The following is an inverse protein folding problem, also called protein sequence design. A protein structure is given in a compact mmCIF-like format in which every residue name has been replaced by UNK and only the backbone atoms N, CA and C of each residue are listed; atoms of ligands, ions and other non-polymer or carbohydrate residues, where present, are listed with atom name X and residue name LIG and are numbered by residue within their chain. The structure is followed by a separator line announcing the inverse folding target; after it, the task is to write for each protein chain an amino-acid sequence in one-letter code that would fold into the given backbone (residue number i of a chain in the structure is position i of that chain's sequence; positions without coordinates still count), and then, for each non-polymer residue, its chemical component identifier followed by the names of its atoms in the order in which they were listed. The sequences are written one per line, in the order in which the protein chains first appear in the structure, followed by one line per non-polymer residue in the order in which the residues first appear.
data_IF_151858466370
#
_entry.id   IF_151858466370
#
_cell.length_a   1.000
_cell.length_b   1.000
_cell.length_c   1.000
_cell.angle_alpha   90.00
_cell.angle_beta   90.00
_cell.angle_gamma   90.00
#
_symmetry.space_group_name_H-M   'P 1'
#
loop_
_entity.id
_entity.type
_entity.pdbx_description
1 polymer ?
#
# COMPACT_ATOMS: atom_id res chain seq x y z
N UNK A 1 -54.39 3.11 14.78
CA UNK A 1 -52.99 2.50 15.53
C UNK A 1 -51.67 3.65 15.22
N UNK A 2 -52.23 4.86 14.58
CA UNK A 2 -51.20 5.45 14.40
C UNK A 2 -51.03 6.77 15.34
N UNK A 3 -52.22 6.90 15.71
CA UNK A 3 -52.41 8.26 16.66
C UNK A 3 -51.79 7.92 18.23
N UNK A 4 -52.72 6.34 18.59
CA UNK A 4 -51.82 5.82 19.94
C UNK A 4 -50.64 5.69 20.13
N UNK A 5 -49.93 5.51 18.43
CA UNK A 5 -48.48 5.45 18.76
C UNK A 5 -47.98 6.43 18.69
N UNK A 6 -48.48 7.79 18.40
CA UNK A 6 -47.77 9.06 18.18
C UNK A 6 -48.11 9.35 19.77
N UNK A 7 -49.37 9.37 20.71
CA UNK A 7 -49.36 9.45 21.96
C UNK A 7 -48.45 8.95 22.56
N UNK A 8 -47.83 7.50 22.11
CA UNK A 8 -47.19 6.59 23.33
C UNK A 8 -45.76 6.91 23.08
N UNK A 9 -45.13 7.71 21.65
CA UNK A 9 -44.31 8.76 21.30
C UNK A 9 -44.19 10.07 22.48
N UNK A 10 -45.14 10.74 22.47
CA UNK A 10 -44.71 11.71 23.34
C UNK A 10 -44.92 11.57 24.37
N UNK A 11 -45.85 10.83 25.20
CA UNK A 11 -45.26 9.95 26.52
C UNK A 11 -44.14 9.61 26.74
N UNK A 12 -43.54 8.67 25.90
CA UNK A 12 -41.72 8.31 25.98
C UNK A 12 -40.89 9.08 26.12
N UNK A 13 -40.84 10.24 25.37
CA UNK A 13 -40.11 11.45 25.35
C UNK A 13 -40.07 12.15 26.44
N UNK A 14 -41.17 12.10 27.82
CA UNK A 14 -40.98 12.95 28.76
C UNK A 14 -39.35 12.32 29.75
N UNK A 15 -39.07 13.48 30.58
CA UNK A 15 -37.55 12.64 31.02
C UNK A 15 -37.50 11.75 31.83
N UNK A 16 -38.59 12.05 33.47
CA UNK A 16 -38.86 11.02 34.12
C UNK A 16 -39.30 10.00 33.56
N UNK A 17 -39.54 9.23 32.09
CA UNK A 17 -39.94 8.02 31.40
C UNK A 17 -38.45 7.47 31.19
N UNK A 18 -37.86 9.18 30.42
CA UNK A 18 -36.56 8.09 30.02
C UNK A 18 -36.01 7.63 31.42
N UNK A 19 -36.00 8.36 32.56
CA UNK A 19 -34.97 8.26 33.68
C UNK A 19 -35.22 7.12 34.16
N UNK A 20 -36.21 6.30 33.95
CA UNK A 20 -37.35 5.38 34.81
C UNK A 20 -36.61 4.04 33.52
N UNK A 21 -36.35 4.40 32.69
CA UNK A 21 -36.18 3.45 31.46
C UNK A 21 -34.74 2.95 31.15
N UNK A 22 -34.03 4.01 31.31
CA UNK A 22 -32.89 4.32 31.79
C UNK A 22 -32.65 3.42 32.88
N UNK A 23 -32.67 3.50 33.79
CA UNK A 23 -32.38 2.58 35.31
C UNK A 23 -32.64 1.15 35.14
N UNK A 24 -34.01 0.71 34.73
CA UNK A 24 -34.33 -0.14 34.44
C UNK A 24 -33.64 -1.18 33.23
N UNK A 25 -32.64 -0.49 32.30
CA UNK A 25 -32.15 -0.88 31.00
C UNK A 25 -30.77 -1.35 32.28
N UNK A 26 -30.42 -0.39 32.89
CA UNK A 26 -29.08 -0.57 34.08
C UNK A 26 -29.37 -1.49 34.93
N UNK A 27 -30.05 -1.94 35.24
CA UNK A 27 -30.91 -3.04 36.39
C UNK A 27 -30.61 -4.41 35.29
N UNK A 28 -31.54 -4.21 34.16
CA UNK A 28 -31.69 -5.83 33.54
C UNK A 28 -30.98 -5.85 32.07
N UNK A 29 -29.43 -5.59 32.30
CA UNK A 29 -28.86 -5.52 30.85
C UNK A 29 -28.61 -6.83 30.55
N UNK A 30 -28.89 -8.04 30.36
CA UNK A 30 -28.93 -9.54 29.99
C UNK A 30 -30.36 -9.10 29.35
N UNK A 31 -31.94 -8.80 29.91
CA UNK A 31 -32.67 -9.01 29.21
C UNK A 31 -32.73 -7.93 28.45
N UNK A 32 -31.85 -6.70 28.03
CA UNK A 32 -31.57 -5.64 27.04
C UNK A 32 -30.74 -6.11 26.03
N UNK A 33 -29.58 -6.99 26.03
CA UNK A 33 -28.71 -7.54 25.27
C UNK A 33 -29.47 -8.84 24.71
N UNK A 34 -30.46 -9.50 25.23
CA UNK A 34 -30.97 -10.46 24.41
C UNK A 34 -31.93 -10.19 23.41
N UNK A 35 -32.87 -8.98 24.12
CA UNK A 35 -33.76 -8.36 22.98
C UNK A 35 -33.40 -7.87 21.64
N UNK A 36 -32.00 -6.93 21.63
CA UNK A 36 -31.50 -6.24 21.12
C UNK A 36 -30.82 -7.69 19.62
N UNK A 37 -30.36 -8.96 20.39
CA UNK A 37 -30.12 -10.12 19.47
C UNK A 37 -30.99 -10.63 18.86
N UNK A 38 -32.54 -10.74 19.79
CA UNK A 38 -33.72 -11.42 18.80
C UNK A 38 -34.20 -10.54 17.73
N UNK A 39 -34.37 -8.92 18.05
CA UNK A 39 -34.10 -8.31 17.32
C UNK A 39 -33.21 -8.05 15.89
N UNK A 40 -31.98 -8.34 16.11
CA UNK A 40 -31.11 -8.97 15.08
C UNK A 40 -31.74 -9.98 14.11
N UNK A 41 -31.87 -10.78 14.94
CA UNK A 41 -32.25 -12.66 14.58
C UNK A 41 -33.56 -12.51 13.44
N UNK A 42 -34.35 -11.32 14.01
CA UNK A 42 -36.10 -11.20 13.07
C UNK A 42 -35.11 -10.32 12.08
N UNK A 43 -34.33 -9.45 12.06
CA UNK A 43 -33.96 -8.90 10.78
C UNK A 43 -32.89 -9.51 9.62
N UNK A 44 -32.10 -10.48 10.41
CA UNK A 44 -31.29 -11.77 9.74
C UNK A 44 -32.66 -12.78 8.45
N UNK A 45 -34.06 -12.73 9.23
CA UNK A 45 -34.54 -13.58 8.70
C UNK A 45 -35.59 -12.98 7.79
N UNK A 46 -36.03 -11.93 8.11
CA UNK A 46 -36.92 -11.36 7.12
C UNK A 46 -35.70 -10.66 5.82
N UNK A 47 -34.98 -10.09 6.51
CA UNK A 47 -34.74 -9.20 4.93
C UNK A 47 -33.21 -8.75 5.18
N UNK A 48 -32.20 -9.93 4.94
CA UNK A 48 -30.82 -9.39 5.79
C UNK A 48 -30.17 -8.62 4.54
N UNK A 49 -30.66 -8.83 3.73
CA UNK A 49 -29.98 -7.30 2.75
C UNK A 49 -30.35 -5.64 2.91
N UNK A 50 -31.79 -5.77 2.84
CA UNK A 50 -31.87 -4.54 3.47
C UNK A 50 -31.30 -4.04 5.05
N UNK A 51 -31.57 -5.25 5.95
CA UNK A 51 -30.54 -4.91 6.69
C UNK A 51 -29.21 -4.19 6.98
N UNK A 52 -28.57 -4.96 6.29
CA UNK A 52 -27.23 -5.14 5.92
C UNK A 52 -26.91 -3.60 5.33
N UNK A 53 -27.74 -3.13 4.32
CA UNK A 53 -28.07 -1.84 3.56
C UNK A 53 -27.92 -0.79 4.58
N UNK A 54 -29.28 -0.93 5.25
CA UNK A 54 -28.93 0.05 6.63
C UNK A 54 -27.89 0.46 7.27
N UNK A 55 -27.39 -0.68 7.67
CA UNK A 55 -26.64 -0.80 8.60
C UNK A 55 -25.40 0.13 8.05
N UNK A 56 -24.82 -0.62 6.98
CA UNK A 56 -23.75 0.17 5.94
C UNK A 56 -23.93 1.88 5.78
N UNK A 57 -25.29 2.45 5.56
CA UNK A 57 -25.68 3.43 5.62
C UNK A 57 -25.36 4.59 7.02
N UNK A 58 -25.69 3.88 7.98
CA UNK A 58 -25.72 4.23 9.05
C UNK A 58 -24.22 4.46 9.81
N UNK A 59 -23.00 3.43 9.76
CA UNK A 59 -22.10 3.11 9.50
C UNK A 59 -21.22 4.28 8.64
N UNK A 60 -21.71 4.74 7.28
CA UNK A 60 -20.84 5.32 6.41
C UNK A 60 -21.52 7.12 7.25
N UNK A 61 -23.27 7.36 7.92
CA UNK A 61 -23.34 8.64 8.32
C UNK A 61 -22.12 8.99 9.24
N UNK A 62 -22.23 8.00 10.34
CA UNK A 62 -20.86 7.69 11.42
C UNK A 62 -19.76 8.17 11.19
N UNK A 63 -18.86 7.63 10.00
CA UNK A 63 -17.98 8.28 9.63
C UNK A 63 -17.93 9.53 8.82
N UNK A 64 -18.73 9.81 9.03
CA UNK A 64 -18.80 11.11 8.24
C UNK A 64 -18.95 12.21 9.20
N UNK A 65 -19.72 12.13 9.84
CA UNK A 65 -20.06 12.51 11.62
C UNK A 65 -18.66 12.64 12.25
N UNK A 66 -18.00 11.88 12.46
CA UNK A 66 -16.93 11.13 12.93
C UNK A 66 -15.28 11.58 12.35
N UNK A 67 -14.90 12.21 11.65
CA UNK A 67 -14.09 12.45 11.10
C UNK A 67 -12.64 12.18 11.84
N UNK A 68 -12.05 13.25 12.93
CA UNK A 68 -11.45 12.87 13.97
C UNK A 68 -11.34 11.64 14.50
N UNK A 69 -12.14 10.36 14.57
CA UNK A 69 -11.98 9.31 15.19
C UNK A 69 -11.42 8.50 13.82
N UNK A 70 -12.12 8.69 12.59
CA UNK A 70 -10.86 7.84 11.66
C UNK A 70 -10.36 8.52 10.98
N UNK A 71 -9.32 9.60 11.64
CA UNK A 71 -8.18 9.76 11.36
C UNK A 71 -7.39 9.26 12.49
N UNK A 72 -7.51 9.19 14.01
CA UNK A 72 -7.22 8.36 14.91
C UNK A 72 -6.80 6.72 14.82
N UNK A 73 -8.17 5.88 14.33
CA UNK A 73 -8.23 4.87 13.58
C UNK A 73 -6.99 4.35 12.31
N UNK A 74 -7.33 5.15 11.43
CA UNK A 74 -6.09 5.40 10.61
C UNK A 74 -4.97 5.16 10.78
N UNK A 75 -4.23 6.30 11.83
CA UNK A 75 -3.16 6.26 12.13
C UNK A 75 -2.99 5.05 13.22
N UNK A 76 -3.58 4.62 13.87
CA UNK A 76 -3.61 3.10 14.54
C UNK A 76 -2.85 2.00 13.33
N UNK A 77 -3.76 2.18 12.63
CA UNK A 77 -3.82 1.03 11.53
C UNK A 77 -2.93 1.30 10.79
N UNK A 78 -1.86 2.30 10.66
CA UNK A 78 -0.61 2.77 9.99
C UNK A 78 0.55 2.23 10.98
N UNK A 79 0.19 2.44 12.13
CA UNK A 79 1.29 2.02 13.14
C UNK A 79 1.47 0.88 14.03
N UNK A 80 -0.11 -0.01 13.69
CA UNK A 80 0.22 -1.14 14.35
C UNK A 80 0.60 -2.57 13.61
N UNK A 81 1.71 -3.05 13.89
CA UNK A 81 2.30 -4.23 13.18
C UNK A 81 1.81 -5.03 12.72
N UNK A 82 0.95 -5.65 13.71
CA UNK A 82 0.00 -6.90 13.32
C UNK A 82 -1.54 -6.44 12.44
N UNK A 83 -1.64 -5.30 12.27
CA UNK A 83 -2.97 -4.70 11.20
C UNK A 83 -1.91 -4.67 9.73
N UNK A 84 -0.53 -4.16 9.80
CA UNK A 84 0.38 -3.96 8.63
C UNK A 84 0.79 -5.27 8.44
N UNK A 85 1.07 -6.62 9.01
CA UNK A 85 1.43 -7.80 8.41
C UNK A 85 0.08 -8.98 7.69
N UNK A 86 -1.10 -8.55 8.47
CA UNK A 86 -2.28 -8.55 7.66
C UNK A 86 -2.50 -8.13 6.37
N UNK A 87 -2.45 -6.85 6.61
CA UNK A 87 -2.38 -6.19 4.73
C UNK A 87 -1.20 -6.84 4.02
N UNK A 88 -0.40 -7.62 3.84
CA UNK A 88 0.89 -7.68 3.63
C UNK A 88 0.31 -8.99 3.05
N UNK A 89 0.03 -10.47 4.42
CA UNK A 89 -0.66 -11.52 3.80
C UNK A 89 -1.90 -11.37 2.93
N UNK A 90 -3.07 -10.58 2.81
CA UNK A 90 -3.72 -10.56 1.98
C UNK A 90 -3.57 -9.99 0.62
N UNK A 91 -2.43 -9.00 0.35
CA UNK A 91 -1.81 -8.38 -0.79
C UNK A 91 -1.57 -9.40 -1.40
N UNK A 92 -0.30 -10.27 -0.82
CA UNK A 92 0.04 -11.58 -1.19
C UNK A 92 -0.72 -12.20 -1.84
N UNK A 93 -1.81 -13.02 -0.73
CA UNK A 93 -3.07 -14.02 -1.75
C UNK A 93 -4.00 -13.21 -3.06
N UNK A 94 -3.69 -11.87 -3.01
CA UNK A 94 -4.38 -11.07 -4.29
C UNK A 94 -3.68 -11.17 -5.59
N UNK A 95 -2.28 -11.31 -5.24
CA UNK A 95 -0.92 -11.60 -6.16
C UNK A 95 -1.00 -12.74 -6.71
N UNK A 96 -1.55 -13.47 -5.87
CA UNK A 96 -0.94 -15.41 -6.01
C UNK A 96 0.75 -15.55 -5.95
N UNK A 97 1.15 -14.78 -4.27
CA UNK A 97 2.58 -14.83 -4.01
C UNK A 97 2.49 -15.64 -2.50
N UNK A 98 3.22 -16.45 -2.22
CA UNK A 98 3.46 -17.33 -1.16
C UNK A 98 3.88 -16.16 -0.04
N UNK A 99 2.94 -16.50 1.08
CA UNK A 99 3.59 -15.67 2.53
C UNK A 99 3.55 -16.83 3.37
N UNK A 100 4.97 -16.91 3.55
CA UNK A 100 5.42 -17.84 4.75
C UNK A 100 5.90 -17.46 6.06
N UNK A 101 6.60 -16.40 6.18
CA UNK A 101 7.00 -15.17 7.02
C UNK A 101 5.76 -15.30 8.37
N UNK A 102 6.27 -15.67 8.99
CA UNK A 102 5.35 -15.21 10.55
C UNK A 102 5.46 -14.30 10.97
N UNK A 103 4.45 -13.88 11.57
CA UNK A 103 4.23 -12.55 12.26
C UNK A 103 5.81 -12.05 13.38
N UNK A 104 6.29 -13.34 13.75
CA UNK A 104 7.44 -12.61 14.98
C UNK A 104 8.90 -12.47 14.04
N UNK A 105 9.14 -13.11 12.57
CA UNK A 105 9.88 -12.96 11.79
C UNK A 105 9.60 -11.48 10.67
N UNK A 106 8.16 -11.42 10.77
CA UNK A 106 7.95 -10.25 10.18
C UNK A 106 8.46 -8.98 10.90
N UNK A 107 8.05 -8.82 12.43
CA UNK A 107 8.46 -7.70 12.97
C UNK A 107 9.95 -7.34 12.92
N UNK A 108 11.06 -9.04 13.06
CA UNK A 108 12.49 -9.03 13.16
C UNK A 108 12.77 -8.12 11.83
N UNK A 109 12.38 -8.49 10.60
CA UNK A 109 12.57 -7.78 9.36
C UNK A 109 11.99 -6.15 9.76
N UNK A 110 10.91 -5.99 9.66
CA UNK A 110 10.62 -4.29 10.04
C UNK A 110 10.99 -3.75 10.56
N UNK A 111 12.10 -4.18 12.40
CA UNK A 111 12.22 -3.26 13.29
C UNK A 111 13.66 -3.00 12.34
N UNK A 112 14.14 -3.77 11.54
CA UNK A 112 15.68 -3.15 11.02
C UNK A 112 15.99 -2.34 10.02
N UNK A 113 17.14 -1.23 10.39
CA UNK A 113 17.21 -0.34 8.89
C UNK A 113 16.71 -0.64 7.52
N UNK A 114 16.26 0.48 7.04
CA UNK A 114 15.86 -0.21 5.44
C UNK A 114 16.98 -0.66 4.97
N UNK A 115 17.35 -1.84 4.45
CA UNK A 115 18.24 -2.56 3.67
C UNK A 115 19.18 -1.36 2.49
N UNK A 116 18.57 -0.61 1.45
CA UNK A 116 19.09 -0.16 1.27
C UNK A 116 19.60 1.41 1.32
N UNK A 117 19.00 2.44 2.23
CA UNK A 117 18.91 3.67 2.65
C UNK A 117 19.58 4.04 4.07
N UNK A 118 19.62 2.66 4.87
CA UNK A 118 19.78 2.45 6.34
C UNK A 118 19.12 3.13 7.18
N UNK A 119 18.08 3.87 6.50
CA UNK A 119 16.93 5.02 7.76
C UNK A 119 15.65 3.74 8.28
N UNK A 120 15.41 4.27 9.49
CA UNK A 120 14.25 3.44 10.21
C UNK A 120 13.02 5.22 9.88
N UNK A 121 12.27 4.89 9.64
CA UNK A 121 11.16 5.51 9.70
C UNK A 121 10.25 6.18 10.81
N UNK A 122 9.91 7.36 10.92
CA UNK A 122 9.37 7.73 12.57
C UNK A 122 8.75 7.05 13.27
N UNK A 123 8.16 6.36 12.73
CA UNK A 123 6.85 5.66 13.22
C UNK A 123 7.56 3.99 14.20
N UNK A 124 8.85 3.73 13.73
CA UNK A 124 9.79 3.04 13.87
C UNK A 124 9.72 1.93 14.03
N UNK A 125 9.08 1.53 12.62
CA UNK A 125 9.44 0.23 11.91
C UNK A 125 9.02 -0.02 10.33
N UNK A 126 9.92 0.22 9.47
CA UNK A 126 9.72 -0.35 8.22
C UNK A 126 8.59 -0.93 7.06
N UNK A 127 8.89 -0.71 5.85
CA UNK A 127 7.80 -2.29 5.31
C UNK A 127 8.77 -3.28 5.20
N UNK A 128 8.23 -3.96 4.17
CA UNK A 128 9.18 -5.26 3.19
C UNK A 128 9.10 -5.00 1.90
N UNK A 129 10.10 -4.98 1.47
CA UNK A 129 10.82 -5.30 -0.54
C UNK A 129 10.98 -6.81 -0.25
N UNK A 130 10.81 -7.75 -1.57
CA UNK A 130 10.96 -8.78 -1.70
C UNK A 130 12.34 -8.36 -2.94
N UNK A 131 13.74 -9.02 -2.66
CA UNK A 131 15.11 -8.56 -3.38
C UNK A 131 14.24 -9.78 -4.78
N UNK A 132 13.92 -10.50 -4.73
CA UNK A 132 13.35 -11.10 -6.11
C UNK A 132 12.33 -11.35 -6.34
N UNK A 133 11.48 -10.63 -7.40
CA UNK A 133 10.20 -10.34 -7.08
C UNK A 133 9.45 -11.66 -8.00
N UNK A 134 10.38 -12.58 -8.30
CA UNK A 134 9.55 -14.23 -8.58
C UNK A 134 9.16 -14.65 -7.46
N UNK A 135 9.69 -14.67 -6.66
CA UNK A 135 9.56 -14.97 -5.38
C UNK A 135 8.26 -14.72 -4.65
N UNK A 136 7.65 -15.01 -3.78
CA UNK A 136 6.95 -14.78 -2.83
C UNK A 136 7.52 -14.15 -1.30
N UNK A 137 7.08 -14.24 -0.15
CA UNK A 137 7.12 -13.38 1.11
C UNK A 137 7.69 -15.13 1.75
N UNK A 138 8.82 -15.12 1.59
CA UNK A 138 10.05 -15.97 2.15
C UNK A 138 11.19 -15.36 3.07
N UNK A 139 11.30 -15.93 3.93
CA UNK A 139 12.28 -14.86 5.61
C UNK A 139 13.95 -14.44 4.43
N UNK A 140 14.52 -15.53 3.73
CA UNK A 140 15.16 -14.88 2.99
C UNK A 140 15.09 -14.31 1.24
N UNK A 141 14.10 -13.80 1.17
CA UNK A 141 13.78 -13.12 -0.17
C UNK A 141 13.16 -11.71 0.55
N UNK A 142 12.94 -11.55 1.99
CA UNK A 142 12.36 -10.47 2.37
C UNK A 142 13.38 -9.59 3.26
N UNK A 143 13.58 -8.33 2.74
CA UNK A 143 14.09 -7.25 3.50
C UNK A 143 13.44 -5.96 4.61
N UNK A 144 14.12 -5.80 5.07
CA UNK A 144 13.49 -4.15 5.67
C UNK A 144 13.40 -3.18 4.40
N UNK A 145 12.53 -2.25 4.30
CA UNK A 145 12.61 -1.50 3.16
C UNK A 145 11.92 -0.19 3.49
N UNK A 146 12.09 0.85 3.51
CA UNK A 146 11.52 1.98 3.89
C UNK A 146 10.61 2.22 2.47
N UNK A 147 9.60 2.79 2.78
CA UNK A 147 8.07 3.53 1.63
C UNK A 147 9.19 3.52 0.71
N UNK A 148 10.00 4.55 0.57
CA UNK A 148 10.58 5.58 -0.99
C UNK A 148 11.57 4.77 -1.82
N UNK A 149 12.59 3.39 -0.75
CA UNK A 149 12.56 3.24 -1.50
C UNK A 149 12.22 2.20 -2.43
N UNK A 150 11.39 1.43 -1.82
CA UNK A 150 10.80 0.40 -2.03
C UNK A 150 9.09 0.47 -3.20
N UNK A 151 9.68 1.70 -2.98
CA UNK A 151 8.51 3.27 -4.84
C UNK A 151 9.66 2.80 -5.86
N UNK A 152 10.64 3.42 -5.48
CA UNK A 152 12.00 3.71 -6.60
C UNK A 152 12.58 2.23 -7.22
N UNK A 153 12.22 1.15 -6.60
CA UNK A 153 12.95 -0.29 -7.02
C UNK A 153 11.74 0.01 -7.56
N UNK A 154 10.82 -0.31 -7.39
CA UNK A 154 9.32 -0.98 -8.32
C UNK A 154 9.65 -2.42 -7.86
N UNK A 155 9.37 -2.82 -8.85
CA UNK A 155 9.53 -4.57 -10.03
C UNK A 155 10.78 -4.64 -10.38
N UNK A 156 11.80 -3.97 -10.09
CA UNK A 156 12.89 -4.58 -10.29
C UNK A 156 13.74 -4.97 -9.59
N UNK A 157 14.59 -6.37 -9.78
CA UNK A 157 16.29 -6.66 -8.82
C UNK A 157 16.62 -5.25 -7.95
N UNK A 158 17.11 -5.83 -6.66
CA UNK A 158 17.97 -4.58 -5.86
C UNK A 158 19.10 -4.48 -6.72
N UNK A 159 19.85 -5.50 -7.56
CA UNK A 159 21.07 -5.05 -8.02
C UNK A 159 20.95 -4.37 -9.31
N UNK A 160 19.48 -4.34 -10.22
CA UNK A 160 19.84 -3.19 -11.06
C UNK A 160 18.96 -1.97 -10.47
N UNK A 161 18.48 -1.81 -9.29
CA UNK A 161 18.14 -0.34 -8.81
C UNK A 161 18.97 0.01 -8.03
N UNK A 162 20.12 -0.70 -7.75
CA UNK A 162 21.34 0.21 -6.66
C UNK A 162 22.61 0.69 -7.88
N UNK A 163 22.48 0.29 -9.05
CA UNK A 163 22.98 0.52 -10.39
C UNK A 163 22.32 1.63 -11.24
N UNK A 164 21.32 1.90 -11.37
CA UNK A 164 20.41 2.98 -11.34
C UNK A 164 20.93 4.20 -10.77
N UNK A 165 20.79 4.30 -9.25
CA UNK A 165 21.38 4.85 -8.50
C UNK A 165 21.94 5.58 -8.89
N UNK A 166 23.37 4.72 -9.00
CA UNK A 166 24.77 5.03 -9.61
C UNK A 166 24.97 5.61 -11.11
N UNK A 167 24.44 4.82 -11.99
CA UNK A 167 24.29 5.95 -12.98
C UNK A 167 23.65 7.40 -12.76
N UNK A 168 22.37 7.44 -12.12
CA UNK A 168 21.86 8.54 -11.97
C UNK A 168 22.86 9.78 -11.54
N UNK A 169 23.11 9.28 -10.43
CA UNK A 169 24.30 10.33 -9.49
C UNK A 169 25.09 10.31 -10.44
N UNK A 170 25.99 9.47 -10.93
CA UNK A 170 27.38 9.83 -11.45
C UNK A 170 26.99 10.79 -13.12
N UNK A 171 25.66 10.99 -13.54
CA UNK A 171 25.44 11.61 -14.78
C UNK A 171 25.28 13.18 -13.98
N UNK A 172 24.55 12.79 -12.93
CA UNK A 172 23.87 14.52 -12.82
C UNK A 172 25.77 15.26 -11.79
N UNK A 173 26.50 14.41 -11.80
CA UNK A 173 27.96 14.76 -10.96
C UNK A 173 27.91 15.15 -9.86
N UNK A 174 27.22 14.06 -9.43
CA UNK A 174 27.29 14.24 -7.78
C UNK A 174 28.28 13.38 -7.18
N UNK A 175 28.53 11.99 -7.90
CA UNK A 175 29.61 11.59 -7.38
C UNK A 175 30.42 11.04 -8.61
N UNK A 176 31.50 10.14 -8.23
CA UNK A 176 32.65 9.93 -9.22
C UNK A 176 32.32 8.22 -9.26
N UNK A 177 30.89 7.84 -9.79
CA UNK A 177 30.94 6.43 -9.97
C UNK A 177 30.45 5.91 -11.83
N UNK A 178 29.98 4.20 -11.68
CA UNK A 178 29.95 3.99 -13.14
C UNK A 178 28.32 4.42 -13.65
N UNK A 179 28.21 4.57 -15.20
CA UNK A 179 27.26 4.48 -15.87
C UNK A 179 26.60 3.24 -16.74
N UNK A 180 25.59 2.73 -16.50
CA UNK A 180 24.86 1.51 -16.41
C UNK A 180 23.69 2.04 -17.35
N UNK A 181 23.86 2.08 -18.74
CA UNK A 181 22.63 2.71 -20.06
C UNK A 181 21.73 1.67 -20.30
N UNK A 182 22.46 0.70 -20.08
CA UNK A 182 21.39 -0.81 -19.80
C UNK A 182 20.47 -1.24 -19.08
N UNK A 183 20.46 -0.39 -17.78
CA UNK A 183 19.94 -0.96 -16.55
C UNK A 183 18.62 -0.04 -16.98
N UNK A 184 17.95 0.85 -17.76
CA UNK A 184 17.38 1.52 -18.28
C UNK A 184 16.61 0.94 -19.52
N UNK A 185 15.35 0.33 -19.61
CA UNK A 185 14.70 -0.03 -20.47
C UNK A 185 14.06 1.08 -21.27
N UNK A 186 14.10 0.39 -23.10
CA UNK A 186 13.50 1.30 -24.20
C UNK A 186 11.58 1.41 -23.90
N UNK A 187 11.04 2.29 -24.00
CA UNK A 187 9.73 2.58 -24.17
C UNK A 187 9.50 3.51 -25.08
N UNK A 188 7.81 3.76 -25.65
CA UNK A 188 7.77 4.45 -26.37
C UNK A 188 6.81 5.51 -25.58
N UNK A 189 7.03 7.16 -26.49
CA UNK A 189 6.68 7.99 -25.70
C UNK A 189 4.86 8.25 -25.06
N UNK A 190 4.54 8.77 -24.61
CA UNK A 190 2.85 9.06 -24.60
C UNK A 190 2.21 9.99 -25.31
N UNK A 191 1.53 9.96 -25.79
CA UNK A 191 0.50 10.95 -26.86
C UNK A 191 0.45 12.39 -25.94
N UNK A 192 0.97 13.33 -26.56
CA UNK A 192 0.11 14.31 -26.54
C UNK A 192 -1.09 14.93 -25.52
N UNK A 193 -2.13 13.98 -26.66
CA UNK A 193 -3.40 14.07 -26.16
C UNK A 193 -3.75 13.57 -24.85
N UNK A 194 -2.77 12.48 -24.10
CA UNK A 194 -2.95 11.50 -22.92
C UNK A 194 -2.50 12.75 -22.10
N UNK A 195 -1.05 13.42 -21.68
CA UNK A 195 -0.61 14.76 -21.39
C UNK A 195 -1.67 15.46 -20.72
N UNK A 196 -2.39 16.15 -21.52
CA UNK A 196 -3.85 16.69 -21.77
C UNK A 196 -4.82 16.54 -21.00
N UNK A 197 -4.86 15.25 -21.52
CA UNK A 197 -6.07 14.17 -20.36
C UNK A 197 -5.85 14.54 -19.11
N UNK A 198 -4.65 14.10 -18.65
CA UNK A 198 -4.17 13.82 -17.58
C UNK A 198 -3.73 15.22 -16.60
N UNK A 199 -4.12 16.31 -17.17
CA UNK A 199 -3.78 17.62 -16.74
C UNK A 199 -4.80 18.07 -16.76
N UNK A 200 -6.34 18.21 -17.21
CA UNK A 200 -7.45 18.16 -17.10
C UNK A 200 -8.19 17.59 -15.73
N UNK A 201 -7.41 16.16 -15.74
CA UNK A 201 -7.94 14.93 -14.70
C UNK A 201 -7.94 15.53 -13.27
N UNK A 202 -6.11 16.22 -13.41
CA UNK A 202 -5.94 16.80 -12.18
C UNK A 202 -5.95 18.04 -11.73
N UNK A 203 -6.98 19.23 -12.63
CA UNK A 203 -7.25 20.28 -12.58
C UNK A 203 -5.65 20.98 -12.80
N UNK A 204 -4.95 21.05 -13.23
CA UNK A 204 -3.57 21.42 -13.96
C UNK A 204 -3.24 22.24 -14.92
N UNK A 205 -2.75 23.28 -15.35
CA UNK A 205 -2.54 24.15 -16.53
C UNK A 205 -1.71 23.07 -17.41
N UNK A 206 -1.98 23.18 -18.63
CA UNK A 206 -1.64 22.77 -19.71
C UNK A 206 -1.63 23.68 -20.81
N UNK A 207 -0.06 24.90 -20.86
CA UNK A 207 0.53 25.67 -21.69
C UNK A 207 1.14 24.95 -22.94
N UNK A 208 1.21 23.63 -22.71
CA UNK A 208 2.21 22.86 -23.79
C UNK A 208 1.73 22.48 -24.92
N UNK A 209 2.36 23.25 -26.03
CA UNK A 209 2.19 22.72 -27.43
C UNK A 209 2.15 21.30 -27.97
N UNK A 210 1.83 21.18 -29.56
CA UNK A 210 2.31 20.63 -29.74
C UNK A 210 3.44 20.16 -30.39
N UNK A 211 3.69 21.20 -30.94
CA UNK A 211 5.21 21.92 -31.81
C UNK A 211 6.40 21.46 -30.54
N UNK A 212 6.07 22.15 -28.99
CA UNK A 212 6.93 21.75 -28.10
C UNK A 212 7.02 20.61 -27.55
N UNK A 213 5.73 19.90 -27.71
CA UNK A 213 5.79 18.54 -26.95
C UNK A 213 6.60 17.74 -28.19
N UNK A 214 6.63 18.11 -29.37
CA UNK A 214 7.95 17.20 -30.43
C UNK A 214 9.62 17.43 -30.48
N UNK A 215 9.15 18.44 -29.85
CA UNK A 215 10.76 19.52 -29.62
C UNK A 215 11.21 18.62 -28.62
N UNK A 216 10.23 18.24 -27.04
CA UNK A 216 11.12 18.04 -25.72
C UNK A 216 11.01 16.47 -25.94
N UNK A 217 10.26 15.70 -26.20
CA UNK A 217 10.52 14.61 -26.35
C UNK A 217 11.79 13.60 -27.19
N UNK A 218 12.41 14.61 -28.27
CA UNK A 218 13.56 14.12 -28.62
C UNK A 218 14.81 14.28 -27.84
N UNK A 219 14.59 15.71 -27.01
CA UNK A 219 16.24 15.70 -25.76
C UNK A 219 16.33 14.42 -25.17
N UNK A 220 17.27 14.30 -24.87
CA UNK A 220 17.74 13.20 -23.53
C UNK A 220 16.87 13.73 -22.46
N UNK A 221 17.22 12.37 -21.44
CA UNK A 221 16.25 12.27 -20.32
C UNK A 221 17.53 13.16 -19.44
N UNK A 222 16.32 14.23 -18.50
CA UNK A 222 17.00 15.13 -17.95
C UNK A 222 17.89 14.37 -16.56
N UNK A 223 17.51 13.50 -16.13
CA UNK A 223 17.75 12.54 -15.26
C UNK A 223 19.00 11.35 -14.91
N UNK A 224 18.56 10.78 -16.11
CA UNK A 224 20.04 9.78 -16.40
C UNK A 224 20.61 10.00 -17.95
N UNK A 225 20.44 10.39 -18.71
CA UNK A 225 20.65 11.11 -19.86
C UNK A 225 20.58 9.75 -21.15
N UNK A 226 19.31 9.41 -21.18
CA UNK A 226 19.24 8.30 -21.74
C UNK A 226 18.43 8.97 -23.05
N UNK A 227 19.11 8.93 -24.86
CA UNK A 227 18.84 9.57 -25.75
C UNK A 227 17.73 9.05 -26.30
N UNK A 228 16.93 9.15 -26.79
CA UNK A 228 16.43 9.14 -27.86
C UNK A 228 16.35 8.63 -29.06
N UNK A 229 15.96 7.25 -29.32
CA UNK A 229 16.19 6.85 -30.71
C UNK A 229 15.09 5.99 -31.56
N UNK A 230 15.40 4.99 -32.47
CA UNK A 230 14.29 4.36 -33.36
C UNK A 230 13.54 3.47 -32.38
N UNK A 231 13.68 3.12 -30.84
CA UNK A 231 13.48 1.40 -30.33
C UNK A 231 13.28 2.49 -29.29
N UNK A 232 13.48 3.89 -28.33
CA UNK A 232 13.04 4.49 -27.72
C UNK A 232 12.78 5.93 -27.73
N UNK A 233 11.54 6.86 -27.39
CA UNK A 233 11.35 8.26 -27.17
C UNK A 233 11.29 8.57 -25.80
N UNK A 234 11.83 9.19 -24.94
CA UNK A 234 11.42 9.97 -23.57
C UNK A 234 9.88 10.83 -24.07
N UNK A 235 9.57 10.40 -22.71
CA UNK A 235 8.34 11.03 -22.32
C UNK A 235 8.63 12.50 -21.59
N UNK A 236 7.49 13.07 -20.99
CA UNK A 236 7.75 14.51 -20.32
C UNK A 236 7.55 14.20 -18.59
N UNK A 237 8.35 14.65 -17.90
CA UNK A 237 8.37 15.13 -16.81
C UNK A 237 7.98 16.31 -16.06
N UNK A 238 7.33 16.69 -14.74
CA UNK A 238 7.30 17.79 -14.24
C UNK A 238 7.72 18.49 -12.70
N UNK A 239 8.69 18.84 -13.07
CA UNK A 239 10.07 19.16 -12.07
C UNK A 239 9.17 19.28 -10.67
N UNK A 240 8.39 20.34 -10.42
CA UNK A 240 7.73 20.25 -9.54
C UNK A 240 6.00 19.66 -9.80
N UNK A 241 5.54 18.84 -9.38
CA UNK A 241 4.49 17.95 -9.63
C UNK A 241 2.69 18.56 -8.97
N UNK A 242 3.42 19.82 -8.42
CA UNK A 242 2.01 20.95 -8.29
C UNK A 242 1.70 21.72 -9.09
N UNK A 243 2.93 22.11 -10.02
CA UNK A 243 2.12 22.78 -11.33
C UNK A 243 2.08 22.05 -12.13
N UNK A 244 1.35 22.49 -13.58
CA UNK A 244 1.19 22.31 -14.32
C UNK A 244 2.34 21.58 -15.84
N UNK A 245 1.56 21.92 -16.70
CA UNK A 245 2.80 21.47 -18.24
C UNK A 245 2.99 22.61 -18.82
N UNK A 246 3.99 23.63 -18.14
CA UNK A 246 4.19 24.75 -18.25
C UNK A 246 5.67 24.52 -18.89
N UNK A 247 6.68 25.15 -19.90
CA UNK A 247 8.00 24.82 -20.93
C UNK A 247 8.82 24.65 -19.13
N UNK A 248 8.72 25.82 -18.28
CA UNK A 248 9.69 26.20 -17.47
C UNK A 248 10.25 24.93 -16.52
N UNK A 249 9.15 24.29 -16.42
CA UNK A 249 8.20 23.33 -15.06
C UNK A 249 8.36 21.35 -16.18
N UNK A 250 9.07 21.61 -17.09
CA UNK A 250 9.03 20.28 -18.01
C UNK A 250 10.44 19.66 -18.60
N UNK A 251 10.34 18.45 -18.47
CA UNK A 251 11.55 17.67 -18.68
C UNK A 251 11.28 16.49 -19.36
N UNK A 252 12.49 16.51 -20.82
CA UNK A 252 12.23 14.98 -21.49
C UNK A 252 12.88 14.11 -19.94
N UNK A 253 11.94 13.02 -20.27
CA UNK A 253 12.28 12.20 -18.92
C UNK A 253 12.29 10.98 -19.31
N UNK A 254 12.80 10.04 -19.00
CA UNK A 254 12.33 8.42 -19.98
C UNK A 254 11.47 7.86 -18.72
N UNK A 255 10.86 7.05 -19.33
CA UNK A 255 9.81 6.39 -18.28
C UNK A 255 10.29 5.41 -17.10
N UNK A 256 11.56 5.01 -17.06
CA UNK A 256 11.78 4.31 -16.03
C UNK A 256 12.06 5.68 -14.61
N UNK A 257 13.13 6.70 -14.87
CA UNK A 257 13.64 8.06 -14.47
C UNK A 257 11.92 8.14 -13.79
N UNK A 258 11.15 8.60 -14.93
CA UNK A 258 9.67 9.42 -14.21
C UNK A 258 9.01 8.29 -13.07
N UNK A 259 8.79 7.00 -13.19
CA UNK A 259 8.35 6.20 -12.22
C UNK A 259 9.31 6.08 -10.93
N UNK A 260 10.96 6.43 -10.90
CA UNK A 260 11.69 6.66 -9.78
C UNK A 260 10.76 7.83 -8.96
N UNK A 261 10.80 8.70 -9.79
CA UNK A 261 10.68 10.30 -9.49
C UNK A 261 9.60 10.62 -8.58
N UNK A 262 8.61 9.97 -9.58
CA UNK A 262 7.05 9.93 -9.01
C UNK A 262 6.91 11.19 -8.92
N UNK A 263 6.35 11.26 -7.62
CA UNK A 263 5.82 13.01 -6.65
C UNK A 263 6.67 13.18 -5.61
N UNK A 264 8.01 12.62 -5.61
CA UNK A 264 9.31 13.39 -4.72
C UNK A 264 9.43 14.37 -5.51
N UNK A 265 9.99 15.59 -4.49
CA UNK A 265 10.77 16.88 -4.95
C UNK A 265 12.13 15.92 -5.78
N UNK A 266 12.60 16.76 -6.53
CA UNK A 266 14.11 16.74 -6.83
C UNK A 266 15.25 16.15 -6.00
N UNK A 267 15.31 17.48 -5.11
CA UNK A 267 16.39 17.29 -4.30
C UNK A 267 15.99 16.41 -3.23
N UNK A 268 14.87 15.82 -3.02
CA UNK A 268 14.70 14.38 -1.65
C UNK A 268 15.06 13.63 -2.56
N UNK A 269 15.05 13.03 -4.03
CA UNK A 269 15.39 11.97 -4.66
C UNK A 269 16.75 12.14 -4.86
N UNK A 270 17.10 12.86 -5.10
CA UNK A 270 19.24 13.01 -5.29
C UNK A 270 19.49 12.70 -3.70
N UNK A 271 19.19 13.16 -2.76
CA UNK A 271 19.56 13.04 -1.31
C UNK A 271 18.95 11.56 -0.91
N UNK A 272 18.17 10.88 -1.64
CA UNK A 272 17.19 9.64 -1.38
C UNK A 272 18.58 8.37 -1.67
N UNK A 273 19.04 8.86 -3.24
CA UNK A 273 19.96 8.49 -3.74
C UNK A 273 21.51 7.93 -2.99
N UNK A 274 22.00 9.36 -2.93
CA UNK A 274 22.86 9.27 -2.20
C UNK A 274 23.48 8.56 -0.60
N UNK A 275 22.42 8.39 -0.15
CA UNK A 275 21.94 7.76 1.02
C UNK A 275 22.18 6.26 0.67
N UNK A 276 21.57 5.90 -0.66
CA UNK A 276 21.41 4.45 -0.85
C UNK A 276 23.17 3.87 -1.53
N UNK A 277 23.14 4.99 -2.42
CA UNK A 277 24.85 4.72 -2.58
C UNK A 277 25.98 4.41 -1.57
N UNK A 278 25.94 5.45 -0.76
CA UNK A 278 26.82 5.42 0.64
C UNK A 278 26.66 4.14 1.20
N UNK A 279 25.28 3.65 1.49
CA UNK A 279 25.20 1.93 1.57
C UNK A 279 25.73 0.84 1.51
N UNK A 280 25.76 1.16 -0.18
CA UNK A 280 26.06 0.09 -0.97
C UNK A 280 27.38 -0.06 -1.12
N UNK A 281 28.05 1.38 -1.88
CA UNK A 281 29.42 1.56 -1.85
C UNK A 281 30.70 1.21 -0.41
N UNK A 282 30.39 1.45 0.22
CA UNK A 282 30.83 0.88 1.55
C UNK A 282 31.29 -0.73 1.53
N UNK A 283 30.57 -1.16 1.36
CA UNK A 283 30.11 -2.55 1.46
C UNK A 283 31.45 -3.49 0.37
N UNK A 284 30.90 -3.11 -1.00
CA UNK A 284 31.94 -2.94 -1.49
C UNK A 284 33.57 -3.01 -1.79
N UNK A 285 34.01 -2.08 -0.71
CA UNK A 285 35.36 -1.48 -0.52
C UNK A 285 35.81 -2.59 1.08
N UNK A 286 34.76 -2.88 1.79
CA UNK A 286 35.29 -4.23 2.80
C UNK A 286 35.38 -5.88 2.41
N UNK A 287 34.33 -5.74 1.24
CA UNK A 287 34.72 -7.39 0.30
C UNK A 287 36.01 -7.33 -0.19
N UNK A 288 36.26 -6.45 -0.92
CA UNK A 288 37.30 -6.21 -1.85
C UNK A 288 38.82 -6.37 -0.86
N UNK A 289 38.74 -5.74 0.05
CA UNK A 289 39.82 -5.91 1.38
C UNK A 289 39.51 -7.32 1.58
N UNK A 290 38.82 -8.00 1.89
CA UNK A 290 38.62 -9.57 2.73
C UNK A 290 38.84 -10.47 1.58
N UNK A 291 38.82 -10.30 0.09
CA UNK A 291 39.21 -10.78 -0.84
C UNK A 291 40.35 -10.85 -1.24
N UNK A 292 41.23 -9.64 -0.82
CA UNK A 292 42.49 -9.59 -1.06
C UNK A 292 43.49 -10.04 0.03
N UNK A 293 42.77 -10.91 1.00
CA UNK A 293 43.33 -11.42 2.15
C UNK A 293 43.19 -12.84 1.81
N UNK A 294 42.75 -13.60 1.43
CA UNK A 294 42.33 -14.84 0.89
C UNK A 294 42.92 -14.87 -0.44
N UNK A 295 43.46 -14.39 -1.13
CA UNK A 295 44.20 -15.01 -2.34
C UNK A 295 45.40 -15.99 -2.31
N UNK A 296 45.37 -17.07 -1.92
CA UNK A 296 45.68 -18.37 -1.90
C UNK A 296 44.94 -19.60 -2.00
N UNK A 297 44.06 -19.36 -2.69
CA UNK A 297 43.16 -20.80 -3.79
C UNK A 297 42.57 -20.38 -4.56
N UNK A 298 42.96 -20.44 -6.02
CA UNK A 298 41.90 -20.51 -7.11
C UNK A 298 41.80 -21.80 -7.61
N UNK A 299 40.67 -22.12 -7.89
CA UNK A 299 40.16 -22.84 -9.02
C UNK A 299 39.91 -22.17 -10.28
N UNK A 300 40.32 -22.13 -11.27
CA UNK A 300 39.43 -21.27 -12.20
C UNK A 300 38.24 -21.61 -12.49
N UNK A 301 37.14 -20.54 -12.22
CA UNK A 301 35.91 -20.39 -12.77
C UNK A 301 35.55 -19.93 -14.32
N UNK A 302 34.94 -20.21 -14.92
CA UNK A 302 35.07 -20.29 -16.56
C UNK A 302 34.21 -18.92 -16.61
N UNK A 303 34.34 -17.69 -16.90
CA UNK A 303 33.55 -17.09 -17.77
C UNK A 303 32.06 -17.33 -18.02
N UNK A 304 31.17 -17.48 -17.80
CA UNK A 304 29.58 -17.83 -18.08
C UNK A 304 29.69 -16.48 -19.26
N UNK A 305 29.79 -15.79 -19.85
CA UNK A 305 29.27 -14.46 -20.81
C UNK A 305 28.13 -15.29 -21.31
N UNK A 306 27.07 -14.98 -20.40
CA UNK A 306 25.79 -14.71 -21.13
C UNK A 306 25.40 -13.86 -21.74
N UNK A 307 25.54 -14.45 -23.51
CA UNK A 307 25.37 -14.00 -24.65
C UNK A 307 24.04 -13.63 -24.61
N UNK A 308 23.51 -12.20 -24.36
CA UNK A 308 21.75 -12.12 -24.17
C UNK A 308 21.65 -11.61 -25.64
N UNK A 309 20.97 -12.84 -25.40
CA UNK A 309 20.73 -13.34 -27.06
C UNK A 309 19.45 -12.32 -27.91
N UNK A 310 19.66 -12.02 -28.98
CA UNK A 310 19.22 -10.93 -29.84
C UNK A 310 17.51 -10.57 -29.64
N UNK A 311 16.89 -9.41 -30.01
CA UNK A 311 15.94 -9.01 -30.16
C UNK A 311 14.85 -9.89 -29.34
N UNK A 312 14.17 -9.48 -28.26
CA UNK A 312 12.47 -9.76 -27.64
C UNK A 312 12.90 -8.56 -26.12
N UNK A 313 12.48 -7.21 -26.24
CA UNK A 313 11.32 -6.79 -24.95
C UNK A 313 12.34 -6.55 -23.52
N UNK A 314 13.51 -6.33 -23.31
CA UNK A 314 14.07 -5.85 -22.42
C UNK A 314 13.65 -4.91 -20.88
N UNK A 315 12.65 -5.79 -20.71
CA UNK A 315 11.64 -5.26 -19.58
C UNK A 315 12.79 -5.62 -18.22
N UNK A 316 12.84 -4.43 -17.89
CA UNK A 316 13.56 -4.83 -16.62
C UNK A 316 12.90 -4.68 -15.18
N UNK A 317 11.54 -4.41 -15.49
CA UNK A 317 10.23 -4.53 -14.81
C UNK A 317 9.42 -6.30 -14.73
N UNK A 318 9.09 -6.68 -13.74
CA UNK A 318 8.89 -8.24 -14.05
C UNK A 318 7.41 -7.73 -13.77
N UNK A 319 6.81 -8.40 -14.87
CA UNK A 319 4.81 -8.70 -14.70
C UNK A 319 4.34 -9.67 -13.80
N UNK A 320 3.60 -9.22 -12.95
CA UNK A 320 3.42 -10.80 -12.13
C UNK A 320 2.16 -11.86 -12.86
N UNK A 321 2.11 -12.35 -13.93
CA UNK A 321 1.06 -12.97 -14.73
C UNK A 321 0.47 -13.71 -14.15
N UNK A 322 0.03 -14.25 -12.67
CA UNK A 322 -0.01 -15.00 -12.00
C UNK A 322 -1.65 -13.86 -10.97
N UNK A 323 -1.36 -13.06 -11.33
CA UNK A 323 -1.96 -11.70 -10.65
C UNK A 323 -3.68 -12.10 -10.88
N UNK A 324 -4.39 -12.33 -9.25
CA UNK A 324 -6.01 -12.46 -9.76
C UNK A 324 -6.49 -11.31 -10.10
N UNK A 325 -7.08 -11.66 -11.21
CA UNK A 325 -8.05 -10.41 -12.06
C UNK A 325 -9.10 -9.75 -11.61
N UNK A 326 -9.24 -9.03 -11.47
CA UNK A 326 -10.48 -7.52 -11.37
C UNK A 326 -11.79 -8.87 -10.90
N UNK A 327 -12.02 -9.45 -11.57
CA UNK A 327 -13.41 -10.52 -11.45
C UNK A 327 -13.32 -11.53 -10.52
N UNK A 328 -12.09 -12.48 -10.57
CA UNK A 328 -11.80 -13.68 -9.42
C UNK A 328 -11.85 -12.83 -7.90
N UNK A 329 -11.28 -11.23 -8.03
CA UNK A 329 -11.17 -10.86 -6.56
C UNK A 329 -12.96 -10.59 -6.12
N UNK A 330 -13.23 -10.12 -7.05
CA UNK A 330 -14.89 -9.76 -7.07
C UNK A 330 -15.57 -10.80 -6.37
N UNK A 331 -15.38 -11.98 -7.02
CA UNK A 331 -16.13 -13.49 -7.11
C UNK A 331 -15.72 -13.73 -5.74
N UNK A 332 -14.10 -14.01 -5.45
CA UNK A 332 -13.99 -14.80 -4.22
C UNK A 332 -14.71 -13.96 -2.68
N UNK A 333 -14.72 -12.80 -3.27
CA UNK A 333 -15.43 -11.63 -2.07
C UNK A 333 -16.85 -11.80 -1.55
N UNK A 334 -17.37 -11.76 -3.13
CA UNK A 334 -19.15 -12.46 -2.96
C UNK A 334 -19.38 -13.61 -2.34
N UNK A 335 -18.62 -14.79 -2.47
CA UNK A 335 -18.61 -16.17 -1.90
C UNK A 335 -18.19 -15.90 -0.45
N UNK A 336 -17.27 -15.29 -0.27
CA UNK A 336 -16.58 -14.72 1.16
C UNK A 336 -17.84 -14.27 2.23
N UNK A 337 -18.58 -13.19 1.54
CA UNK A 337 -19.90 -12.64 2.23
C UNK A 337 -20.58 -13.60 1.90
N UNK A 338 -21.29 -14.42 1.39
CA UNK A 338 -22.27 -15.22 1.83
C UNK A 338 -22.02 -16.20 2.80
N UNK A 339 -21.35 -16.97 2.73
CA UNK A 339 -20.61 -17.61 3.88
C UNK A 339 -20.44 -17.14 5.11
N UNK A 340 -20.23 -15.83 5.18
CA UNK A 340 -20.51 -14.79 6.74
C UNK A 340 -22.21 -13.95 6.62
N UNK A 341 -22.81 -14.39 6.09
CA UNK A 341 -24.11 -13.89 6.22
C UNK A 341 -24.63 -15.04 6.32
N UNK A 342 -24.43 -16.33 6.24
CA UNK A 342 -24.85 -17.63 6.30
C UNK A 342 -24.46 -17.98 8.36
N UNK A 343 -23.54 -17.82 8.20
CA UNK A 343 -22.92 -18.27 9.27
C UNK A 343 -24.01 -17.10 10.84
N UNK A 344 -23.74 -16.08 10.14
CA UNK A 344 -24.55 -14.85 11.35
C UNK A 344 -25.83 -15.19 11.21
N UNK A 345 -26.67 -16.07 10.39
CA UNK A 345 -27.95 -16.44 10.50
C UNK A 345 -27.63 -17.16 11.45
N UNK A 346 -27.30 -18.59 11.15
CA UNK A 346 -27.03 -19.80 12.32
C UNK A 346 -26.72 -19.80 13.83
N UNK A 347 -25.71 -18.15 14.03
CA UNK A 347 -24.98 -17.54 15.36
C UNK A 347 -26.56 -17.28 15.79
N UNK A 348 -27.04 -16.04 15.06
CA UNK A 348 -28.43 -15.51 16.29
C UNK A 348 -29.48 -16.53 15.98
N UNK A 349 -29.95 -17.18 15.07
CA UNK A 349 -30.82 -18.68 15.21
C UNK A 349 -30.64 -19.56 16.40
N UNK A 350 -29.22 -19.84 16.63
CA UNK A 350 -29.33 -20.41 18.18
C UNK A 350 -29.32 -19.85 19.29
N UNK A 351 -30.24 -20.22 20.11
CA UNK A 351 -31.36 -19.28 21.22
C UNK A 351 -29.92 -19.97 22.34
N UNK A 352 -29.53 -21.06 22.49
CA UNK A 352 -28.36 -21.09 23.69
C UNK A 352 -27.52 -19.80 23.41
N UNK A 353 -26.67 -19.59 22.18
CA UNK A 353 -25.57 -18.98 22.25
C UNK A 353 -26.31 -17.19 22.11
N UNK A 354 -27.48 -17.00 22.37
CA UNK A 354 -27.79 -15.79 22.41
C UNK A 354 -28.46 -15.42 24.24
N UNK A 355 -28.45 -16.47 24.67
CA UNK A 355 -28.44 -16.43 26.34
C UNK A 355 -27.37 -16.41 26.68
N UNK A 356 -26.55 -17.38 26.44
CA UNK A 356 -24.85 -16.99 27.09
C UNK A 356 -23.86 -15.87 26.78
N UNK A 357 -24.55 -15.34 25.30
CA UNK A 357 -24.07 -14.26 24.86
C UNK A 357 -24.42 -12.64 25.45
N UNK A 358 -25.84 -13.18 25.65
CA UNK A 358 -26.03 -11.74 26.98
C UNK A 358 -26.18 -11.70 28.23
N UNK A 359 -25.72 -12.98 28.77
CA UNK A 359 -25.16 -12.71 30.33
C UNK A 359 -23.60 -12.53 29.95
N UNK A 360 -22.89 -13.04 29.53
CA UNK A 360 -21.27 -12.42 28.91
C UNK A 360 -21.44 -10.78 28.94
N UNK A 361 -22.49 -9.99 28.14
CA UNK A 361 -22.67 -8.52 27.93
C UNK A 361 -22.82 -7.96 29.41
N UNK A 362 -23.77 -8.80 29.95
CA UNK A 362 -24.32 -8.21 31.31
C UNK A 362 -23.29 -8.32 32.11
N UNK A 363 -22.63 -9.50 32.63
CA UNK A 363 -21.24 -9.21 33.65
C UNK A 363 -20.30 -8.32 32.84
N UNK A 364 -20.02 -8.22 32.07
CA UNK A 364 -18.92 -7.20 31.02
C UNK A 364 -19.45 -5.85 31.69
N UNK A 365 -20.37 -5.15 31.54
CA UNK A 365 -21.17 -4.59 32.10
C UNK A 365 -20.91 -3.94 33.45
N UNK A 366 -21.55 -4.67 34.42
CA UNK A 366 -21.40 -4.99 35.64
C UNK A 366 -19.52 -4.66 36.32
N UNK A 367 -19.01 -5.74 35.73
CA UNK A 367 -17.00 -5.41 35.82
C UNK A 367 -16.92 -3.71 35.63
N UNK A 368 -17.53 -3.12 34.36
CA UNK A 368 -17.26 -2.02 33.93
C UNK A 368 -17.66 -0.77 35.19
N UNK A 369 -19.03 -1.23 35.70
CA UNK A 369 -19.51 -0.23 36.44
C UNK A 369 -18.38 -0.15 37.74
N UNK A 370 -18.42 -1.54 38.22
CA UNK A 370 -17.34 -1.49 39.45
C UNK A 370 -16.07 -1.05 39.35
N UNK A 371 -15.12 -0.76 38.08
CA UNK A 371 -14.36 -0.21 37.89
C UNK A 371 -14.49 1.42 37.73
N UNK A 372 -15.89 1.99 37.38
CA UNK A 372 -15.55 3.34 37.42
C UNK A 372 -15.87 4.20 38.63
N UNK A 373 -16.76 2.94 39.81
CA UNK A 373 -16.89 3.75 40.93
C UNK A 373 -15.57 3.68 41.63
#
# INVERSE_FOLDING_TARGET
KEHRNAIARKNDAKPERKEVKKEWNENNYEKVALKTMNYRQRKLEENQEAYLAHNAETAKKWRENNAEKMIEANEYKKNNKELQYNIYKRNAGCKNLDFLITFDEYCDIVTKECFYCALVQERGFNGIDRKDQTKGYIFDNCVSCCKMCNYMKGSTSDEVFIKRVEHILTFQRKISGNLYPECFAHHKSVLYCQYRNRAIKKQLDFVLTPEDYNVIIKNDCFMCGKKTDQHHQNGIDRMDNTKGYILENINACCCECNLIKKDYAYDDLINKMMLIYEKHNKKQEITDVENKSNELAKPEILENTMIFDSCENNRHMMANKNKKTKEEIKEANRLYKQKQREKMKEKYGNNEYKKIRAKEIADSRAKKKENSV
#
